data_IF_552950505210
#
_entry.id   IF_552950505210
#
_cell.length_a   1.000
_cell.length_b   1.000
_cell.length_c   1.000
_cell.angle_alpha   90.00
_cell.angle_beta   90.00
_cell.angle_gamma   90.00
#
_symmetry.space_group_name_H-M   'P 1'
#
loop_
_entity.id
_entity.type
_entity.pdbx_description
1 polymer ?
#
# COMPACT_ATOMS: atom_id res chain seq x y z
N UNK A 1 35.65 -1.60 39.35
CA UNK A 1 33.99 -1.93 39.11
C UNK A 1 33.92 -0.91 39.94
N UNK A 2 33.41 0.46 39.00
CA UNK A 2 33.18 1.30 39.00
C UNK A 2 31.52 2.02 38.82
N UNK A 3 30.72 2.71 39.62
CA UNK A 3 29.17 2.82 39.63
C UNK A 3 28.84 3.79 38.12
N UNK A 4 28.34 2.77 37.71
CA UNK A 4 26.99 3.74 36.15
C UNK A 4 26.23 4.99 36.85
N UNK A 5 26.39 6.35 36.26
CA UNK A 5 25.52 7.63 36.45
C UNK A 5 24.21 7.02 35.88
N UNK A 6 22.87 7.70 36.74
CA UNK A 6 22.10 7.28 36.66
C UNK A 6 21.96 8.61 35.63
N UNK A 7 20.60 8.82 35.31
CA UNK A 7 20.54 9.76 34.06
C UNK A 7 19.15 10.46 35.03
N UNK A 8 19.92 12.13 34.77
CA UNK A 8 18.85 13.02 35.94
C UNK A 8 17.78 13.36 34.61
N UNK A 9 16.25 12.78 35.21
CA UNK A 9 15.31 13.32 34.70
C UNK A 9 15.29 14.94 34.25
N UNK A 10 15.64 15.99 33.68
CA UNK A 10 14.87 17.59 33.43
C UNK A 10 13.32 17.36 32.85
N UNK A 11 12.35 17.08 34.33
CA UNK A 11 11.12 17.68 34.14
C UNK A 11 10.77 18.89 33.11
N UNK A 12 10.66 19.04 31.93
CA UNK A 12 10.38 20.56 31.41
C UNK A 12 8.76 20.28 31.42
N UNK A 13 8.21 21.27 32.67
CA UNK A 13 6.89 21.76 32.56
C UNK A 13 6.65 22.83 31.39
N UNK A 14 6.00 22.33 30.64
CA UNK A 14 5.54 23.09 29.63
C UNK A 14 3.99 23.44 30.17
N UNK A 15 3.80 24.70 30.35
CA UNK A 15 2.55 25.43 30.86
C UNK A 15 1.89 25.11 29.94
N UNK A 16 0.47 24.10 29.73
CA UNK A 16 -0.19 23.93 29.11
C UNK A 16 -1.19 25.39 29.35
N UNK A 17 -1.48 26.23 28.10
CA UNK A 17 -2.77 27.12 27.88
C UNK A 17 -3.50 26.20 27.95
N UNK A 18 -4.70 26.78 28.74
CA UNK A 18 -6.25 26.04 28.27
C UNK A 18 -6.60 26.49 26.82
N UNK A 19 -6.14 25.51 25.74
CA UNK A 19 -6.97 25.52 24.80
C UNK A 19 -8.33 25.49 24.68
N UNK A 20 -9.34 26.36 25.00
CA UNK A 20 -10.82 25.79 24.89
C UNK A 20 -11.36 25.43 23.32
N UNK A 21 -11.59 24.41 23.63
CA UNK A 21 -12.43 23.14 22.09
C UNK A 21 -13.04 23.96 21.51
N UNK A 22 -13.35 24.81 20.62
CA UNK A 22 -14.07 24.91 19.80
C UNK A 22 -14.77 24.22 19.00
N UNK A 23 -15.83 24.05 18.74
CA UNK A 23 -16.80 23.03 18.07
C UNK A 23 -16.39 23.00 16.61
N UNK A 24 -15.34 23.06 16.25
CA UNK A 24 -15.05 23.04 15.05
C UNK A 24 -13.53 22.54 14.23
N UNK A 25 -12.86 21.07 14.95
CA UNK A 25 -11.40 21.18 14.73
C UNK A 25 -11.38 20.77 13.46
N UNK A 26 -11.28 20.89 12.12
CA UNK A 26 -10.79 20.58 10.86
C UNK A 26 -9.92 21.00 10.34
N UNK A 27 -9.15 19.93 9.81
CA UNK A 27 -7.46 19.85 9.11
C UNK A 27 -7.70 20.33 7.64
N UNK A 28 -7.20 21.65 7.70
CA UNK A 28 -7.03 21.70 5.85
C UNK A 28 -5.81 21.55 5.42
N UNK A 29 -5.54 20.57 4.63
CA UNK A 29 -3.79 20.21 3.82
C UNK A 29 -4.27 20.94 2.82
N UNK A 30 -3.89 22.20 2.46
CA UNK A 30 -3.48 22.69 1.40
C UNK A 30 -2.35 21.78 0.73
N UNK A 31 -2.04 21.74 -0.95
CA UNK A 31 -1.50 20.58 -1.34
C UNK A 31 -0.73 21.51 -2.57
N UNK A 32 0.25 21.66 -2.40
CA UNK A 32 0.88 22.74 -3.05
C UNK A 32 2.47 22.02 -4.28
N UNK A 33 2.22 22.35 -4.67
CA UNK A 33 3.40 21.57 -5.50
C UNK A 33 4.60 22.84 -5.90
N UNK A 34 5.60 22.15 -5.31
CA UNK A 34 6.80 22.75 -5.58
C UNK A 34 7.43 22.22 -6.36
N UNK A 35 8.45 23.15 -7.61
CA UNK A 35 9.02 22.34 -8.72
C UNK A 35 10.23 22.40 -8.36
N UNK A 36 10.79 20.81 -8.35
CA UNK A 36 12.56 21.55 -7.96
C UNK A 36 13.35 21.30 -9.15
N UNK A 37 13.88 22.31 -8.33
CA UNK A 37 15.15 23.13 -9.05
C UNK A 37 16.05 22.52 -9.11
N UNK A 38 16.25 21.82 -10.49
CA UNK A 38 17.59 21.47 -10.22
C UNK A 38 18.78 22.03 -11.14
N UNK A 39 19.39 22.68 -10.45
CA UNK A 39 20.43 22.99 -11.47
C UNK A 39 21.85 22.48 -11.92
N UNK A 40 21.20 21.96 -13.28
CA UNK A 40 22.38 21.00 -13.88
C UNK A 40 21.74 21.07 -15.60
N UNK A 41 22.55 21.62 -16.32
CA UNK A 41 23.01 21.72 -17.87
C UNK A 41 21.44 20.91 -18.57
N UNK A 42 20.44 22.13 -18.79
CA UNK A 42 19.63 21.89 -20.21
C UNK A 42 20.24 20.65 -21.44
N UNK A 43 20.42 19.61 -21.35
CA UNK A 43 20.08 19.02 -22.59
C UNK A 43 18.82 19.44 -22.77
N UNK A 44 18.27 19.91 -23.44
CA UNK A 44 17.16 19.77 -24.08
C UNK A 44 16.27 18.05 -24.98
N UNK A 45 15.87 17.53 -24.11
CA UNK A 45 14.82 16.53 -24.37
C UNK A 45 13.63 16.50 -25.26
N UNK A 46 13.66 17.31 -26.45
CA UNK A 46 12.52 17.57 -27.34
C UNK A 46 11.23 16.35 -27.48
N UNK A 47 10.99 16.13 -26.16
CA UNK A 47 9.46 14.94 -26.20
C UNK A 47 8.54 15.50 -27.67
N UNK A 48 8.58 15.47 -28.23
CA UNK A 48 7.76 15.41 -29.58
C UNK A 48 6.12 14.94 -28.58
N UNK A 49 5.47 15.99 -27.99
CA UNK A 49 3.84 15.89 -27.62
C UNK A 49 3.51 15.32 -29.48
N UNK A 50 3.09 14.28 -29.89
CA UNK A 50 2.21 13.67 -30.49
C UNK A 50 1.41 13.39 -29.62
N UNK A 51 0.22 14.34 -29.77
CA UNK A 51 -1.04 13.55 -28.76
C UNK A 51 -1.67 12.79 -29.93
N UNK A 52 -1.20 11.53 -29.43
CA UNK A 52 -1.94 10.41 -30.13
C UNK A 52 -2.88 9.93 -29.25
N UNK A 53 -4.45 10.31 -30.30
CA UNK A 53 -5.67 10.22 -29.77
C UNK A 53 -5.70 8.78 -29.67
N UNK A 54 -5.79 8.59 -27.75
CA UNK A 54 -5.64 7.16 -27.35
C UNK A 54 -7.02 6.47 -27.98
N UNK A 55 -7.29 5.56 -28.24
CA UNK A 55 -8.12 4.32 -28.38
C UNK A 55 -9.04 4.37 -27.42
N UNK A 56 -10.30 4.56 -27.21
CA UNK A 56 -11.51 4.58 -26.44
C UNK A 56 -10.91 3.78 -25.09
N UNK A 57 -11.55 3.32 -24.21
CA UNK A 57 -10.96 2.67 -22.92
C UNK A 57 -11.37 1.36 -23.18
N UNK A 58 -10.50 0.46 -23.42
CA UNK A 58 -10.51 -1.28 -22.99
C UNK A 58 -11.19 -1.18 -21.62
N UNK A 59 -12.63 -1.93 -21.52
CA UNK A 59 -12.88 -2.00 -20.25
C UNK A 59 -11.85 -3.06 -19.48
N UNK A 60 -11.81 -2.01 -18.52
CA UNK A 60 -11.15 -2.65 -17.34
C UNK A 60 -10.81 -4.39 -17.22
N UNK A 61 -9.31 -4.46 -17.21
CA UNK A 61 -9.10 -5.85 -17.40
C UNK A 61 -9.34 -7.08 -16.48
N UNK A 62 -9.73 -5.95 -15.08
CA UNK A 62 -10.77 -7.18 -14.33
C UNK A 62 -11.76 -6.07 -13.56
N UNK A 63 -13.10 -7.05 -13.22
CA UNK A 63 -13.92 -6.58 -12.39
C UNK A 63 -13.83 -6.88 -11.35
N UNK A 64 -12.86 -7.17 -10.25
CA UNK A 64 -13.14 -7.83 -9.00
C UNK A 64 -13.50 -7.17 -7.57
N UNK A 65 -14.26 -7.47 -6.99
CA UNK A 65 -14.37 -6.98 -5.91
C UNK A 65 -14.02 -7.61 -4.47
N UNK A 66 -13.59 -7.18 -3.57
CA UNK A 66 -13.43 -7.80 -2.51
C UNK A 66 -13.68 -7.30 -1.03
N UNK A 67 -13.54 -7.41 0.10
CA UNK A 67 -13.37 -7.03 1.44
C UNK A 67 -12.32 -7.34 1.96
N UNK A 68 -11.73 -6.03 2.92
CA UNK A 68 -10.51 -6.34 4.03
C UNK A 68 -10.75 -6.26 5.31
N UNK A 69 -10.45 -6.92 5.89
CA UNK A 69 -10.24 -6.42 7.40
C UNK A 69 -9.41 -4.96 7.63
N UNK A 70 -10.14 -4.56 8.53
CA UNK A 70 -9.58 -3.41 9.27
C UNK A 70 -9.46 -2.83 10.43
N UNK A 71 -8.01 -3.41 11.09
CA UNK A 71 -7.31 -3.25 12.58
C UNK A 71 -6.27 -2.08 12.25
N UNK A 72 -5.02 -2.13 12.22
CA UNK A 72 -3.97 -1.36 11.68
C UNK A 72 -3.85 -1.24 10.97
N UNK A 73 -3.74 -2.42 9.78
CA UNK A 73 -3.69 -2.15 8.20
C UNK A 73 -5.13 -2.59 7.75
N UNK A 74 -4.96 -2.85 6.38
CA UNK A 74 -5.67 -3.12 5.52
C UNK A 74 -5.78 -4.52 5.25
N UNK A 75 -5.93 -5.41 5.35
CA UNK A 75 -5.69 -6.78 5.20
C UNK A 75 -7.11 -7.70 4.25
N UNK A 76 -6.41 -7.88 3.08
CA UNK A 76 -6.83 -8.55 1.73
C UNK A 76 -6.97 -10.04 2.06
N UNK A 77 -7.87 -11.11 0.91
CA UNK A 77 -7.75 -12.40 0.92
C UNK A 77 -7.54 -12.04 -0.67
N UNK A 78 -6.24 -13.09 -1.22
CA UNK A 78 -6.52 -12.74 -2.85
C UNK A 78 -6.20 -14.22 -3.53
N UNK A 79 -6.57 -14.80 -4.20
CA UNK A 79 -6.72 -16.15 -4.83
C UNK A 79 -5.38 -16.53 -5.49
N UNK A 80 -4.74 -17.00 -5.27
CA UNK A 80 -2.81 -16.63 -5.55
C UNK A 80 -2.91 -18.41 -6.23
N UNK A 81 -2.20 -18.85 -7.38
CA UNK A 81 -2.35 -20.19 -7.90
C UNK A 81 -3.17 -20.38 -8.97
N UNK A 82 -3.01 -21.84 -8.98
CA UNK A 82 -3.71 -22.67 -10.10
C UNK A 82 -3.81 -24.27 -9.45
N UNK A 83 -4.73 -24.75 -9.07
CA UNK A 83 -5.89 -24.63 -8.07
C UNK A 83 -5.53 -22.98 -7.08
N UNK A 84 -6.17 -22.20 -7.25
CA UNK A 84 -6.15 -21.02 -5.88
C UNK A 84 -6.13 -21.16 -4.72
N UNK A 85 -5.15 -20.73 -4.05
CA UNK A 85 -4.96 -20.68 -2.69
C UNK A 85 -5.20 -18.96 -1.69
N UNK A 86 -6.06 -19.18 -1.28
CA UNK A 86 -6.41 -18.04 -0.52
C UNK A 86 -4.81 -17.19 0.56
N UNK A 87 -4.31 -16.61 -0.07
CA UNK A 87 -3.18 -15.82 0.85
C UNK A 87 -3.89 -14.41 1.52
N UNK A 88 -3.50 -14.22 2.85
CA UNK A 88 -3.84 -12.66 3.01
C UNK A 88 -2.59 -11.58 3.14
N UNK A 89 -2.90 -10.47 2.25
CA UNK A 89 -1.88 -9.37 2.28
C UNK A 89 -2.42 -8.11 2.85
N UNK A 90 -1.12 -7.63 3.19
CA UNK A 90 -1.30 -5.69 3.57
C UNK A 90 -1.60 -5.30 2.46
N UNK A 91 -2.70 -4.66 2.41
CA UNK A 91 -3.04 -3.78 1.32
C UNK A 91 -2.01 -2.34 1.29
N UNK A 92 -0.76 -2.17 0.70
CA UNK A 92 0.12 -1.46 0.66
C UNK A 92 0.26 -0.25 -0.63
N UNK A 93 -0.33 0.53 -0.70
CA UNK A 93 -0.27 1.94 -1.92
C UNK A 93 0.86 3.00 -2.28
N UNK A 94 1.72 2.55 -0.98
CA UNK A 94 3.15 3.40 -0.83
C UNK A 94 4.22 2.09 -1.62
N UNK A 95 4.60 0.99 -1.45
CA UNK A 95 5.42 -0.11 -2.04
C UNK A 95 5.16 -0.32 -3.24
N UNK A 96 6.06 -1.12 -3.72
CA UNK A 96 6.35 -1.42 -5.22
C UNK A 96 6.51 -2.92 -5.23
N UNK A 97 7.01 -3.90 -4.56
CA UNK A 97 7.09 -5.38 -4.28
C UNK A 97 6.05 -5.80 -3.44
N UNK A 98 4.94 -6.89 -4.22
CA UNK A 98 4.38 -7.45 -3.71
C UNK A 98 4.82 -8.97 -3.29
N UNK A 99 5.19 -9.57 -1.83
CA UNK A 99 5.03 -10.43 -1.55
C UNK A 99 4.14 -11.52 -0.75
N UNK A 100 4.74 -12.69 -1.17
CA UNK A 100 3.43 -13.85 -0.30
C UNK A 100 4.26 -14.59 0.66
N UNK A 101 3.77 -15.24 1.97
CA UNK A 101 4.95 -15.93 2.79
C UNK A 101 4.66 -17.88 2.01
N UNK A 102 5.71 -17.87 1.75
CA UNK A 102 5.93 -19.44 1.20
C UNK A 102 7.06 -20.42 2.14
N UNK A 103 6.38 -21.59 2.27
CA UNK A 103 7.38 -22.30 3.43
C UNK A 103 7.86 -23.87 2.21
N UNK A 104 8.84 -24.08 3.11
CA UNK A 104 8.86 -25.99 2.39
C UNK A 104 9.09 -26.46 3.93
N UNK A 105 8.28 -27.01 3.89
CA UNK A 105 7.83 -28.17 4.62
C UNK A 105 8.92 -28.54 6.05
N UNK A 106 8.82 -27.49 7.32
CA UNK A 106 8.92 -28.23 8.64
C UNK A 106 7.84 -27.32 9.55
N UNK A 107 7.34 -28.38 10.36
CA UNK A 107 6.37 -28.02 11.36
C UNK A 107 6.90 -27.84 12.64
N UNK A 108 5.72 -27.37 13.85
CA UNK A 108 5.19 -26.60 13.74
C UNK A 108 4.92 -25.43 14.66
N UNK A 109 3.77 -24.29 14.68
CA UNK A 109 2.34 -24.99 13.82
C UNK A 109 2.44 -23.55 12.67
N UNK A 110 2.16 -24.31 11.58
CA UNK A 110 1.81 -23.55 10.43
C UNK A 110 0.91 -22.81 11.26
N UNK A 111 0.87 -21.48 10.60
CA UNK A 111 0.32 -20.25 9.75
C UNK A 111 -0.92 -20.78 9.20
N UNK A 112 -2.19 -20.39 9.29
CA UNK A 112 -2.92 -21.83 8.29
C UNK A 112 -3.23 -20.78 6.72
N UNK A 113 -2.40 -19.41 6.62
CA UNK A 113 -2.57 -18.98 5.29
C UNK A 113 -0.98 -18.96 4.68
N UNK A 114 -0.47 -19.80 4.54
CA UNK A 114 1.36 -19.79 3.96
C UNK A 114 0.49 -20.78 2.43
N UNK A 115 1.12 -20.00 1.58
CA UNK A 115 1.40 -20.68 0.08
C UNK A 115 2.19 -21.64 -0.47
N UNK A 116 1.38 -22.56 -0.36
CA UNK A 116 2.31 -23.98 -1.23
C UNK A 116 2.64 -24.36 -2.27
N UNK A 117 4.11 -23.69 -2.83
CA UNK A 117 4.24 -23.90 -4.35
C UNK A 117 4.39 -25.03 -5.12
N UNK A 118 3.82 -26.11 -3.89
CA UNK A 118 4.11 -27.81 -4.57
C UNK A 118 2.79 -27.97 -5.28
N UNK A 119 1.88 -27.06 -5.02
CA UNK A 119 -0.17 -27.51 -5.06
C UNK A 119 0.01 -26.58 -5.81
N UNK A 120 0.76 -25.52 -6.88
CA UNK A 120 0.36 -25.11 -7.79
C UNK A 120 0.75 -25.15 -9.52
N UNK A 121 0.12 -25.53 -10.42
CA UNK A 121 0.27 -25.47 -11.44
C UNK A 121 1.60 -24.60 -11.98
N UNK A 122 1.19 -23.26 -11.87
CA UNK A 122 1.16 -22.20 -12.39
C UNK A 122 2.39 -21.40 -11.63
N UNK A 123 2.98 -22.01 -10.54
CA UNK A 123 4.38 -21.69 -9.94
C UNK A 123 5.44 -21.81 -10.92
N UNK A 124 6.29 -20.81 -10.73
CA UNK A 124 7.71 -21.19 -11.51
C UNK A 124 8.40 -20.23 -10.43
N UNK A 125 10.01 -20.57 -10.54
CA UNK A 125 11.06 -20.14 -9.55
C UNK A 125 11.82 -18.81 -10.71
N UNK A 126 12.14 -17.78 -9.98
CA UNK A 126 13.37 -16.97 -11.47
C UNK A 126 14.71 -17.25 -11.05
N UNK A 127 14.90 -17.71 -12.54
CA UNK A 127 16.56 -18.02 -12.33
C UNK A 127 17.31 -16.54 -11.62
N UNK A 128 18.49 -17.08 -11.10
CA UNK A 128 19.67 -15.51 -11.54
C UNK A 128 19.86 -14.97 -13.10
N UNK A 129 19.97 -15.91 -13.90
CA UNK A 129 20.19 -15.37 -14.98
C UNK A 129 18.73 -14.15 -15.72
N UNK A 130 18.00 -14.45 -14.79
CA UNK A 130 17.27 -13.38 -15.37
C UNK A 130 17.10 -12.13 -15.08
N UNK A 131 16.67 -10.35 -16.46
CA UNK A 131 17.28 -9.29 -15.83
C UNK A 131 16.70 -9.02 -15.15
N UNK A 132 16.00 -9.06 -14.10
CA UNK A 132 15.53 -8.44 -12.73
C UNK A 132 16.68 -8.88 -11.82
N UNK A 133 17.01 -10.01 -11.84
CA UNK A 133 18.05 -10.56 -10.79
C UNK A 133 19.83 -9.41 -11.14
N UNK A 134 19.72 -8.96 -12.01
CA UNK A 134 20.94 -8.27 -12.43
C UNK A 134 20.50 -6.68 -12.81
N UNK A 135 19.78 -5.94 -12.26
CA UNK A 135 19.24 -4.96 -12.34
C UNK A 135 19.56 -4.03 -13.01
N UNK A 136 19.42 -2.82 -13.72
CA UNK A 136 20.69 -1.70 -14.08
C UNK A 136 19.95 -0.66 -13.13
N UNK A 137 18.65 -0.52 -12.59
CA UNK A 137 17.97 0.37 -12.07
C UNK A 137 17.81 0.04 -10.56
N UNK A 138 17.66 0.38 -9.44
CA UNK A 138 17.72 -0.86 -8.26
C UNK A 138 16.24 0.01 -7.96
N UNK A 139 15.23 -1.47 -7.96
CA UNK A 139 13.90 -1.09 -7.41
C UNK A 139 13.52 -1.69 -6.33
N UNK A 140 14.90 -2.14 -5.28
CA UNK A 140 14.86 -2.83 -4.44
C UNK A 140 15.64 -1.93 -3.17
N UNK A 141 15.71 -1.91 -1.87
CA UNK A 141 16.25 -1.55 -1.22
C UNK A 141 17.69 -2.07 -0.99
N UNK A 142 17.76 -3.10 -1.26
CA UNK A 142 19.00 -3.99 -1.11
C UNK A 142 18.97 -4.74 -2.55
N UNK A 143 20.40 -4.56 -3.36
CA UNK A 143 20.52 -5.11 -4.90
C UNK A 143 20.02 -7.24 -4.67
N UNK A 144 19.32 -7.69 -5.72
CA UNK A 144 19.01 -8.88 -5.94
C UNK A 144 20.17 -9.31 -5.63
N UNK A 145 20.61 -11.02 -5.78
CA UNK A 145 21.51 -11.85 -5.39
C UNK A 145 21.38 -13.17 -6.10
N UNK A 146 22.29 -14.23 -6.10
CA UNK A 146 21.72 -15.32 -6.58
C UNK A 146 22.21 -16.19 -5.14
N UNK A 147 20.97 -17.27 -4.85
CA UNK A 147 21.26 -18.03 -3.94
C UNK A 147 21.87 -19.30 -4.76
N UNK A 148 22.28 -20.33 -3.85
CA UNK A 148 23.61 -21.69 -3.74
C UNK A 148 22.20 -22.49 -5.04
N UNK A 149 21.65 -22.11 -5.33
CA UNK A 149 20.30 -23.23 -6.20
C UNK A 149 20.40 -22.12 -7.73
N UNK A 150 21.21 -21.04 -7.47
CA UNK A 150 21.05 -20.37 -9.06
C UNK A 150 19.61 -19.63 -9.15
N UNK A 151 19.09 -19.31 -8.09
CA UNK A 151 17.41 -18.46 -7.96
C UNK A 151 17.68 -16.99 -7.62
N UNK A 152 16.91 -16.28 -7.96
CA UNK A 152 17.02 -15.17 -7.53
C UNK A 152 16.62 -14.71 -6.24
N UNK A 153 17.59 -14.05 -5.27
CA UNK A 153 17.46 -13.84 -4.21
C UNK A 153 16.93 -12.48 -3.87
N UNK A 154 16.22 -12.11 -3.21
CA UNK A 154 15.51 -10.91 -2.89
C UNK A 154 15.40 -10.69 -1.39
N UNK A 155 16.07 -9.49 -0.32
CA UNK A 155 15.53 -9.02 0.45
C UNK A 155 14.82 -7.98 0.69
N UNK A 156 14.23 -6.92 0.81
CA UNK A 156 12.94 -5.92 1.00
C UNK A 156 12.57 -5.55 2.81
N UNK A 157 12.99 -4.33 2.38
CA UNK A 157 12.37 -3.68 3.92
C UNK A 157 11.53 -2.23 3.32
N UNK A 158 10.18 -2.68 3.93
CA UNK A 158 9.33 -1.85 4.18
C UNK A 158 9.63 -0.51 5.21
N UNK A 159 8.68 0.49 4.92
CA UNK A 159 8.65 1.94 5.34
C UNK A 159 7.79 1.31 7.02
N UNK A 160 7.23 0.89 7.36
CA UNK A 160 6.60 0.26 8.48
C UNK A 160 7.87 -0.57 9.41
N UNK A 161 8.92 -0.72 8.41
CA UNK A 161 10.08 -1.82 9.44
C UNK A 161 9.70 -3.19 9.01
N UNK A 162 8.70 -3.48 8.19
CA UNK A 162 8.58 -4.96 7.81
C UNK A 162 9.92 -5.41 7.09
N UNK A 163 10.71 -6.57 7.14
CA UNK A 163 11.48 -7.25 6.39
C UNK A 163 10.69 -8.49 5.51
N UNK A 164 11.04 -8.52 4.26
CA UNK A 164 10.98 -9.74 3.72
C UNK A 164 12.25 -10.19 3.10
N UNK A 165 12.35 -11.33 3.17
CA UNK A 165 13.56 -11.89 2.63
C UNK A 165 13.24 -14.00 1.67
N UNK A 166 13.46 -13.88 0.85
CA UNK A 166 13.20 -15.53 -0.14
C UNK A 166 14.05 -15.10 -1.32
N UNK A 167 12.95 -15.68 -2.93
CA UNK A 167 13.50 -15.69 -3.87
C UNK A 167 11.94 -14.88 -4.27
N UNK A 168 12.46 -14.56 -5.56
CA UNK A 168 11.62 -14.02 -6.48
C UNK A 168 11.15 -15.31 -7.37
N UNK A 169 10.10 -15.02 -7.28
CA UNK A 169 9.17 -16.14 -8.46
C UNK A 169 7.88 -15.46 -9.11
N UNK A 170 7.78 -16.36 -10.29
CA UNK A 170 6.48 -16.33 -10.91
C UNK A 170 4.91 -16.89 -10.55
N UNK A 171 3.90 -16.38 -9.98
CA UNK A 171 2.57 -16.64 -10.39
C UNK A 171 1.90 -16.28 -10.38
N UNK A 172 0.32 -16.60 -10.62
CA UNK A 172 -1.05 -15.50 -10.94
C UNK A 172 -1.75 -15.44 -9.95
N UNK A 173 -2.63 -14.31 -10.04
CA UNK A 173 -4.07 -14.24 -9.14
C UNK A 173 -4.76 -14.46 -10.02
N UNK A 174 -5.73 -15.70 -9.71
CA UNK A 174 -6.91 -16.67 -10.47
C UNK A 174 -8.03 -16.03 -9.39
N UNK A 175 -8.77 -14.81 -9.92
CA UNK A 175 -10.17 -14.33 -9.47
C UNK A 175 -11.19 -15.13 -9.64
N UNK A 176 -11.64 -15.25 -10.75
CA UNK A 176 -12.04 -16.69 -10.87
C UNK A 176 -11.50 -17.56 -12.55
N UNK A 177 -12.28 -17.99 -12.86
CA UNK A 177 -12.18 -19.38 -14.08
C UNK A 177 -11.60 -17.95 -15.50
N UNK A 178 -12.30 -17.02 -15.68
CA UNK A 178 -12.30 -16.04 -16.85
C UNK A 178 -11.57 -14.99 -16.32
N UNK A 179 -11.13 -14.49 -15.27
CA UNK A 179 -10.10 -12.92 -14.94
C UNK A 179 -8.74 -13.86 -13.79
N UNK A 180 -8.00 -13.69 -14.87
CA UNK A 180 -6.61 -14.59 -14.20
C UNK A 180 -5.64 -13.63 -14.81
N UNK A 181 -4.46 -12.77 -13.68
CA UNK A 181 -3.66 -11.90 -14.10
C UNK A 181 -2.57 -12.83 -15.20
N UNK A 182 -2.24 -12.19 -15.92
CA UNK A 182 -0.40 -12.13 -16.78
C UNK A 182 0.29 -12.90 -15.36
N UNK A 183 1.30 -13.80 -15.68
CA UNK A 183 2.18 -14.16 -14.29
C UNK A 183 2.80 -12.90 -13.90
N UNK A 184 2.85 -12.77 -12.34
CA UNK A 184 3.19 -11.61 -11.94
C UNK A 184 4.44 -11.97 -11.06
N UNK A 185 5.72 -11.19 -10.74
CA UNK A 185 6.85 -11.39 -10.30
C UNK A 185 6.54 -11.17 -9.01
N UNK A 186 6.65 -12.06 -8.00
CA UNK A 186 6.11 -12.19 -6.44
C UNK A 186 7.31 -12.23 -5.72
N UNK A 187 7.64 -11.24 -4.45
CA UNK A 187 8.27 -11.83 -3.28
C UNK A 187 7.91 -13.18 -3.08
N UNK A 188 8.79 -14.50 -2.65
CA UNK A 188 8.14 -15.62 -2.20
C UNK A 188 9.24 -16.14 -0.53
N UNK A 189 8.62 -15.15 0.33
CA UNK A 189 9.62 -15.25 1.62
C UNK A 189 9.29 -16.36 2.49
N UNK A 190 10.65 -16.86 2.74
CA UNK A 190 10.96 -18.02 3.77
C UNK A 190 11.34 -17.27 5.06
N UNK A 191 11.95 -16.19 5.31
CA UNK A 191 11.65 -15.38 6.18
C UNK A 191 11.28 -14.00 6.34
N UNK A 192 10.17 -13.82 7.53
CA UNK A 192 9.51 -12.56 7.16
C UNK A 192 9.26 -11.81 8.84
N UNK A 193 9.03 -11.03 9.29
CA UNK A 193 8.48 -10.67 10.06
C UNK A 193 7.13 -10.58 10.52
N UNK A 194 6.44 -10.60 9.50
CA UNK A 194 4.92 -10.47 9.51
C UNK A 194 4.22 -11.98 8.83
N UNK A 195 3.46 -12.83 9.04
CA UNK A 195 2.99 -14.00 8.53
C UNK A 195 2.08 -13.35 7.58
N UNK A 196 1.81 -12.24 7.49
CA UNK A 196 0.95 -11.82 6.19
C UNK A 196 1.79 -11.43 5.01
N UNK A 197 1.39 -11.62 3.52
CA UNK A 197 2.26 -10.84 2.65
C UNK A 197 2.19 -9.68 2.53
N UNK A 198 2.74 -8.38 1.47
CA UNK A 198 2.35 -7.25 1.34
C UNK A 198 1.84 -7.19 -0.14
N UNK A 199 0.35 -6.65 -0.57
CA UNK A 199 -0.05 -6.11 -1.97
C UNK A 199 0.50 -4.70 -2.32
N UNK A 200 1.55 -4.85 -3.21
CA UNK A 200 2.36 -3.60 -3.78
C UNK A 200 1.27 -2.77 -4.85
N UNK A 201 0.74 -1.88 -4.14
CA UNK A 201 -0.02 -1.18 -5.26
C UNK A 201 0.32 0.56 -6.07
N UNK A 202 1.81 0.36 -5.41
CA UNK A 202 2.17 1.78 -6.16
C UNK A 202 2.44 2.20 -7.68
N UNK A 203 3.02 2.84 -8.34
CA UNK A 203 3.29 2.87 -9.33
C UNK A 203 4.30 2.14 -9.86
N UNK A 204 5.37 1.61 -9.40
CA UNK A 204 6.25 1.01 -10.22
C UNK A 204 6.14 -0.48 -10.23
N UNK A 205 7.28 -0.58 -11.54
CA UNK A 205 7.15 -1.65 -12.48
C UNK A 205 6.99 -3.43 -11.90
N UNK A 206 6.92 -3.27 -10.51
CA UNK A 206 7.13 -4.46 -10.02
C UNK A 206 6.07 -4.82 -9.03
N UNK A 207 5.04 -3.53 -8.94
CA UNK A 207 3.41 -3.42 -8.63
C UNK A 207 2.46 -4.67 -9.05
N UNK A 208 1.84 -5.06 -8.30
CA UNK A 208 0.64 -5.02 -8.80
C UNK A 208 -0.19 -4.99 -9.75
N UNK A 209 -0.50 -3.67 -9.81
CA UNK A 209 -1.14 -2.46 -10.09
C UNK A 209 -0.02 -2.76 -11.85
N UNK A 210 0.78 -2.38 -12.00
CA UNK A 210 1.75 -2.06 -13.17
C UNK A 210 2.03 -3.59 -13.72
N UNK A 211 2.08 -4.53 -13.37
CA UNK A 211 2.41 -6.13 -13.75
C UNK A 211 0.93 -6.44 -14.17
N UNK A 212 -0.26 -6.62 -13.67
CA UNK A 212 -1.78 -6.72 -13.91
C UNK A 212 -2.35 -5.76 -14.86
N UNK A 213 -1.70 -5.30 -15.42
CA UNK A 213 -2.13 -3.84 -15.77
C UNK A 213 -3.60 -3.63 -15.61
N UNK A 214 -3.48 -3.11 -13.98
CA UNK A 214 -5.03 -2.58 -13.45
C UNK A 214 -4.55 -1.02 -13.47
N UNK A 215 -6.40 -0.97 -14.68
CA UNK A 215 -6.06 0.50 -15.42
C UNK A 215 -6.44 1.42 -14.07
N UNK A 216 -7.63 0.93 -13.04
CA UNK A 216 -8.32 1.61 -12.02
C UNK A 216 -8.50 0.75 -10.68
N UNK A 217 -8.05 1.61 -9.68
CA UNK A 217 -8.67 0.31 -8.23
C UNK A 217 -9.13 1.22 -6.92
N UNK A 218 -10.20 1.17 -6.27
CA UNK A 218 -10.66 1.82 -5.00
C UNK A 218 -10.60 1.39 -3.86
N UNK A 219 -10.80 1.68 -3.03
CA UNK A 219 -11.22 1.19 -1.58
C UNK A 219 -11.67 2.22 -0.81
N UNK A 220 -12.89 1.42 0.45
CA UNK A 220 -13.50 2.66 1.23
C UNK A 220 -13.42 2.03 2.42
N UNK A 221 -12.37 2.15 3.42
CA UNK A 221 -12.48 2.52 4.92
C UNK A 221 -13.16 2.22 5.87
N UNK A 222 -13.65 1.63 6.42
CA UNK A 222 -14.71 1.67 7.35
C UNK A 222 -14.08 2.51 8.93
N UNK A 223 -15.20 3.10 9.58
CA UNK A 223 -14.60 3.57 10.83
C UNK A 223 -14.13 2.57 11.89
N UNK A 224 -12.73 3.07 12.46
CA UNK A 224 -12.89 1.96 13.70
C UNK A 224 -13.21 1.62 14.63
N UNK A 225 -13.64 0.75 15.07
CA UNK A 225 -14.31 0.23 16.03
C UNK A 225 -13.75 -0.36 17.50
N UNK A 226 -14.06 0.12 18.45
CA UNK A 226 -13.10 -0.38 19.92
C UNK A 226 -14.57 -1.48 20.55
N UNK A 227 -15.13 -2.38 19.67
CA UNK A 227 -15.96 -3.06 20.20
C UNK A 227 -15.01 -4.43 20.39
N UNK A 228 -14.82 -5.00 21.59
CA UNK A 228 -13.86 -6.27 21.88
C UNK A 228 -14.43 -7.21 20.61
N UNK A 229 -13.28 -7.75 20.01
CA UNK A 229 -13.58 -8.84 19.21
C UNK A 229 -13.73 -8.72 17.73
N UNK A 230 -14.55 -7.54 17.34
CA UNK A 230 -15.11 -6.95 16.23
C UNK A 230 -14.20 -6.30 15.28
N UNK A 231 -14.00 -6.79 14.04
CA UNK A 231 -12.68 -6.14 12.88
C UNK A 231 -13.55 -5.48 11.83
N UNK A 232 -13.63 -4.05 12.17
CA UNK A 232 -14.21 -3.49 10.49
C UNK A 232 -14.33 -4.38 9.55
N UNK A 233 -14.65 -4.67 8.22
CA UNK A 233 -14.51 -4.60 7.21
C UNK A 233 -15.15 -3.78 6.10
N UNK A 234 -13.74 -3.29 5.18
CA UNK A 234 -14.06 -2.26 4.72
C UNK A 234 -14.16 -3.08 3.05
N UNK A 235 -14.47 -2.16 2.04
CA UNK A 235 -14.75 -2.76 -0.01
C UNK A 235 -13.66 -2.36 -0.33
N UNK A 236 -13.01 -3.50 -1.62
CA UNK A 236 -11.83 -3.22 -2.28
C UNK A 236 -12.68 -3.57 -3.79
N UNK A 237 -12.52 -2.72 -4.56
CA UNK A 237 -12.32 -2.77 -6.19
C UNK A 237 -11.60 -2.93 -7.27
N UNK A 238 -11.17 -3.42 -7.94
CA UNK A 238 -10.09 -3.72 -8.94
C UNK A 238 -11.23 -3.34 -10.30
N UNK A 239 -10.69 -2.23 -11.34
CA UNK A 239 -11.80 -1.76 -12.25
C UNK A 239 -12.58 -1.13 -12.25
N UNK A 240 -13.68 -1.24 -11.93
CA UNK A 240 -14.88 0.53 -11.87
C UNK A 240 -15.52 0.37 -10.68
N UNK A 241 -15.68 1.21 -9.88
CA UNK A 241 -16.64 1.46 -8.85
C UNK A 241 -18.09 1.61 -9.70
N UNK A 242 -18.88 1.11 -8.81
CA UNK A 242 -20.33 1.54 -8.52
C UNK A 242 -20.85 3.13 -8.39
N UNK A 243 -19.81 3.65 -7.53
CA UNK A 243 -19.92 4.95 -7.01
C UNK A 243 -19.18 5.88 -7.47
N UNK A 244 -18.38 5.18 -8.98
CA UNK A 244 -17.47 6.66 -9.14
C UNK A 244 -18.28 7.79 -10.08
N UNK A 245 -19.51 7.79 -9.94
CA UNK A 245 -20.03 9.51 -10.57
C UNK A 245 -20.38 10.37 -9.30
N UNK A 246 -19.67 10.00 -8.13
CA UNK A 246 -20.00 10.81 -6.76
C UNK A 246 -18.39 11.25 -6.77
N UNK A 247 -16.97 10.86 -7.67
CA UNK A 247 -15.34 10.88 -7.09
C UNK A 247 -15.73 12.27 -7.89
N UNK A 248 -14.89 12.77 -6.97
CA UNK A 248 -13.67 14.75 -7.44
C UNK A 248 -12.17 13.97 -7.61
N UNK A 249 -11.92 14.22 -8.75
CA UNK A 249 -10.47 13.86 -8.69
C UNK A 249 -9.55 15.00 -8.78
N UNK A 250 -8.50 14.48 -8.50
CA UNK A 250 -7.19 15.72 -8.72
C UNK A 250 -5.97 14.70 -9.07
N UNK A 251 -5.49 15.70 -10.15
CA UNK A 251 -4.05 15.09 -11.04
C UNK A 251 -3.17 14.81 -9.47
N UNK A 252 -2.59 13.08 -9.82
CA UNK A 252 -1.44 12.41 -8.83
C UNK A 252 -0.60 13.68 -9.09
N UNK A 253 0.51 14.23 -9.76
CA UNK A 253 2.05 14.70 -9.85
C UNK A 253 1.96 16.44 -10.14
N UNK A 254 0.68 16.61 -10.30
CA UNK A 254 0.51 18.77 -10.77
C UNK A 254 -0.84 18.61 -9.71
N UNK A 255 -0.60 20.08 -8.76
CA UNK A 255 -1.29 20.86 -8.28
C UNK A 255 -1.43 21.92 -9.40
N UNK A 256 -2.18 21.85 -10.17
CA UNK A 256 -2.10 23.53 -10.69
C UNK A 256 -3.33 24.46 -10.63
N UNK A 257 -4.20 24.00 -9.64
CA UNK A 257 -4.67 24.41 -8.37
C UNK A 257 -4.61 24.51 -7.10
N UNK A 258 -4.76 24.97 -6.12
CA UNK A 258 -4.89 24.23 -4.68
C UNK A 258 -5.84 23.82 -4.97
N UNK A 259 -5.64 22.16 -4.09
CA UNK A 259 -6.00 20.98 -3.77
C UNK A 259 -6.15 21.08 -2.00
N UNK A 260 -7.87 21.17 -1.51
CA UNK A 260 -7.54 21.22 -0.31
C UNK A 260 -8.72 20.10 0.07
N UNK A 261 -7.81 19.25 0.52
CA UNK A 261 -8.60 18.14 1.20
C UNK A 261 -9.37 18.65 2.95
N UNK A 262 -10.60 18.81 2.97
CA UNK A 262 -11.18 19.06 4.53
C UNK A 262 -11.08 17.34 5.37
N UNK A 263 -9.88 17.03 6.60
CA UNK A 263 -10.90 16.56 6.75
C UNK A 263 -11.11 16.47 8.31
N UNK A 264 -12.22 16.25 8.81
CA UNK A 264 -13.21 16.98 9.66
C UNK A 264 -12.88 16.30 11.33
N UNK A 265 -12.80 16.36 12.29
CA UNK A 265 -12.40 16.21 13.73
C UNK A 265 -12.03 14.48 14.11
N UNK A 266 -13.36 13.57 13.48
CA UNK A 266 -13.70 12.54 13.91
C UNK A 266 -12.07 11.37 13.05
N UNK A 267 -12.01 12.39 12.07
CA UNK A 267 -10.95 11.99 11.47
C UNK A 267 -9.44 12.13 11.40
N UNK A 268 -9.56 13.28 12.59
CA UNK A 268 -8.33 13.50 12.94
C UNK A 268 -7.57 13.05 13.76
N UNK A 269 -8.71 13.10 15.04
CA UNK A 269 -8.51 12.96 16.09
C UNK A 269 -9.10 11.17 16.27
N UNK A 270 -7.94 10.57 17.29
CA UNK A 270 -7.81 9.12 17.67
C UNK A 270 -8.44 8.94 19.18
N UNK A 271 -9.39 8.56 19.66
CA UNK A 271 -9.56 8.05 21.06
C UNK A 271 -8.69 6.99 21.18
N UNK A 272 -8.18 7.01 22.68
CA UNK A 272 -6.98 6.20 23.24
C UNK A 272 -7.16 5.32 24.59
N UNK A 273 -8.51 5.64 25.05
CA UNK A 273 -8.91 5.62 25.89
C UNK A 273 -9.42 6.82 27.08
N UNK A 274 -10.35 6.15 28.02
CA UNK A 274 -10.68 7.42 29.18
C UNK A 274 -10.70 8.39 29.01
N UNK A 275 -11.56 8.64 27.69
CA UNK A 275 -12.34 9.61 27.24
C UNK A 275 -10.92 10.74 26.57
N UNK A 276 -10.00 10.43 26.72
CA UNK A 276 -8.47 11.40 25.79
C UNK A 276 -8.69 10.83 24.28
N UNK A 277 -8.50 11.97 23.65
CA UNK A 277 -8.40 12.21 22.06
C UNK A 277 -7.46 12.73 21.93
N UNK A 278 -6.18 11.67 20.93
CA UNK A 278 -4.93 12.27 20.53
C UNK A 278 -5.09 12.67 18.95
N UNK A 279 -4.06 14.24 18.81
CA UNK A 279 -4.15 14.25 17.30
C UNK A 279 -3.57 12.91 16.40
N UNK A 280 -4.08 12.77 15.28
CA UNK A 280 -3.52 11.18 14.43
C UNK A 280 -2.78 11.85 13.58
N UNK A 281 -1.64 12.45 14.24
CA UNK A 281 -0.71 13.23 12.69
C UNK A 281 0.89 12.94 13.79
N UNK A 282 1.16 11.97 13.15
CA UNK A 282 2.65 11.86 13.26
C UNK A 282 3.73 11.93 12.95
N UNK A 283 5.40 12.12 13.48
CA UNK A 283 6.17 12.93 13.06
C UNK A 283 6.92 12.14 11.67
N UNK A 284 7.54 12.72 10.97
CA UNK A 284 8.08 12.01 9.50
C UNK A 284 9.37 11.84 9.83
N UNK A 285 10.00 12.28 10.51
CA UNK A 285 11.12 11.72 10.87
C UNK A 285 10.97 9.66 11.45
N UNK A 286 10.05 9.52 11.63
CA UNK A 286 9.73 8.13 12.13
C UNK A 286 10.11 7.20 11.01
N UNK A 287 9.83 7.65 9.73
CA UNK A 287 9.36 7.54 8.36
C UNK A 287 10.90 7.23 7.90
N UNK A 288 12.07 7.85 8.55
CA UNK A 288 13.52 7.74 7.29
C UNK A 288 13.32 8.50 5.92
N UNK A 289 12.06 9.16 5.75
CA UNK A 289 11.92 10.23 4.69
C UNK A 289 11.47 11.81 5.14
N UNK A 290 11.70 12.47 4.25
CA UNK A 290 10.78 13.27 4.23
C UNK A 290 9.68 13.62 3.41
N UNK A 291 8.51 13.04 3.87
CA UNK A 291 7.52 12.60 3.72
C UNK A 291 5.92 13.08 3.74
N UNK A 292 4.99 13.22 3.63
CA UNK A 292 3.53 13.65 4.00
C UNK A 292 2.92 12.31 3.61
N UNK A 293 2.45 11.56 4.90
CA UNK A 293 1.23 10.45 4.34
C UNK A 293 -0.07 10.73 4.83
N UNK A 294 -1.00 10.51 3.94
CA UNK A 294 -2.60 10.79 4.45
C UNK A 294 -2.46 9.00 5.40
N UNK A 295 -2.95 8.88 6.01
CA UNK A 295 -3.05 7.48 6.96
C UNK A 295 -4.38 6.97 7.08
N UNK A 296 -4.28 5.99 7.27
CA UNK A 296 -5.69 5.29 7.21
C UNK A 296 -6.67 5.73 8.12
N UNK A 297 -6.65 6.26 8.94
CA UNK A 297 -6.94 6.90 9.79
C UNK A 297 -8.34 8.14 9.05
N UNK A 298 -7.34 9.18 8.48
CA UNK A 298 -7.65 10.00 7.82
C UNK A 298 -8.33 9.37 6.59
N UNK A 299 -8.66 8.48 5.98
CA UNK A 299 -9.45 7.88 4.98
C UNK A 299 -10.61 7.40 5.14
N UNK A 300 -10.98 7.26 6.60
CA UNK A 300 -12.13 6.46 7.07
C UNK A 300 -13.50 7.32 6.55
N UNK A 301 -14.12 6.38 6.23
CA UNK A 301 -16.08 7.02 5.65
C UNK A 301 -15.40 8.16 4.38
N UNK A 302 -14.47 7.26 3.23
CA UNK A 302 -14.06 8.04 1.96
C UNK A 302 -13.70 6.85 0.85
N UNK A 303 -14.45 7.04 0.33
CA UNK A 303 -13.94 6.59 -1.12
C UNK A 303 -12.62 7.03 -1.42
N UNK A 304 -11.73 6.34 -1.83
CA UNK A 304 -10.67 6.70 -2.37
C UNK A 304 -10.40 5.73 -3.72
N UNK A 305 -10.28 6.68 -4.79
CA UNK A 305 -10.11 5.85 -6.38
C UNK A 305 -8.59 6.32 -7.14
N UNK A 306 -8.01 5.10 -7.30
CA UNK A 306 -6.39 5.49 -8.03
C UNK A 306 -6.60 5.11 -9.54
N UNK A 307 -7.56 6.08 -10.29
CA UNK A 307 -7.51 6.37 -11.90
C UNK A 307 -5.82 6.03 -12.33
N UNK A 308 -4.97 4.87 -12.55
CA UNK A 308 -3.94 4.56 -12.95
C UNK A 308 -3.63 5.29 -14.03
N UNK A 309 -4.71 5.09 -15.63
CA UNK A 309 -4.33 5.65 -16.76
C UNK A 309 -4.80 7.29 -16.46
N UNK A 310 -5.43 7.55 -16.23
CA UNK A 310 -4.98 9.25 -15.98
C UNK A 310 -4.79 9.78 -15.10
N UNK A 311 -3.37 8.98 -14.58
CA UNK A 311 -2.63 9.72 -13.64
C UNK A 311 -3.33 10.69 -12.30
N UNK A 312 -4.53 10.00 -11.67
CA UNK A 312 -4.87 10.96 -10.90
C UNK A 312 -5.71 10.13 -9.91
N UNK A 313 -5.76 10.84 -8.74
CA UNK A 313 -6.69 10.15 -7.39
C UNK A 313 -8.07 10.91 -7.39
N UNK A 314 -9.05 10.21 -6.79
CA UNK A 314 -10.92 10.75 -6.85
C UNK A 314 -11.11 10.30 -5.35
N UNK A 315 -12.09 10.98 -5.15
CA UNK A 315 -12.54 11.15 -3.54
C UNK A 315 -14.12 11.52 -3.46
N UNK A 316 -14.68 10.47 -2.55
CA UNK A 316 -15.98 10.99 -2.31
C UNK A 316 -16.21 10.20 -1.20
N UNK A 317 -17.44 11.01 -0.92
CA UNK A 317 -17.83 10.84 1.09
C UNK A 317 -18.74 9.28 0.64
N UNK A 318 -18.49 8.79 1.60
CA UNK A 318 -19.57 7.74 1.69
C UNK A 318 -19.34 7.01 3.45
N UNK A 319 -20.32 6.33 3.45
CA UNK A 319 -20.57 5.08 4.91
C UNK A 319 -20.01 4.08 4.86
N UNK A 320 -18.85 3.49 4.83
CA UNK A 320 -17.94 2.70 4.35
C UNK A 320 -18.44 1.20 4.72
N UNK A 321 -19.19 1.86 6.24
CA UNK A 321 -20.03 0.61 7.36
C UNK A 321 -21.61 -0.48 6.63
N UNK A 322 -21.74 0.42 5.55
CA UNK A 322 -23.05 -0.11 4.99
C UNK A 322 -22.80 -0.23 3.42
N UNK A 323 -21.49 -0.32 3.15
CA UNK A 323 -21.69 -0.79 1.97
C UNK A 323 -21.31 -2.20 1.80
N UNK A 324 -22.16 -2.65 1.34
CA UNK A 324 -22.31 -4.26 0.93
C UNK A 324 -22.78 -4.68 -0.60
#
# INVERSE_FOLDING_TARGET
MSPIPKPLFFFFFFLFNYVSLSSSLSLHLPLTSLPISSTTNSHRFTTSLLSRKNPSPSSPPYNFRSRFKYSMALIISLPIGTPPQAQQMVLDTGSQLSWIQCHRKKLPPKPKTSFDPSLSSSFSTLPCSHPLCKPRIPDFTLPTSCDSNRLCHYSYFYADGTFAEGNLVKEKITFSNTEITPPLILGCATESSDDRGILGMNRGRLSFVSQAKITKFSYCIPPKSNRPGFTPTGSFYLGDNPNSKGFKYVSLLTFPERVEILVPKERVLVNVGDGIHCVGIGRSSMLGAASNIIGNVHQQNLWVEFDVTNRRVGFARADCSRIL
#
